data_IF_488810011373
#
_entry.id   IF_488810011373
#
_cell.length_a   1.000
_cell.length_b   1.000
_cell.length_c   1.000
_cell.angle_alpha   90.00
_cell.angle_beta   90.00
_cell.angle_gamma   90.00
#
_symmetry.space_group_name_H-M   'P 1'
#
loop_
_entity.id
_entity.type
_entity.pdbx_description
1 polymer ?
#
# COMPACT_ATOMS: atom_id res chain seq x y z
N UNK A 1 1.27 -61.01 -0.44
CA UNK A 1 0.46 -61.74 -0.50
C UNK A 1 1.21 -62.54 1.06
N UNK A 2 0.39 -62.10 2.11
CA UNK A 2 0.53 -62.26 3.35
C UNK A 2 1.59 -63.38 4.05
N UNK A 3 1.70 -62.06 5.12
CA UNK A 3 2.81 -62.93 6.44
C UNK A 3 1.95 -61.94 7.25
N UNK A 4 1.18 -62.25 7.83
CA UNK A 4 0.91 -61.84 9.53
C UNK A 4 1.45 -62.00 10.27
N UNK A 5 1.76 -60.99 11.11
CA UNK A 5 2.35 -61.69 12.56
C UNK A 5 2.02 -60.60 13.48
N UNK A 6 1.37 -61.22 14.35
CA UNK A 6 1.10 -60.84 16.04
C UNK A 6 1.03 -59.68 16.37
N UNK A 7 0.38 -59.24 16.79
CA UNK A 7 -0.22 -58.16 17.66
C UNK A 7 0.13 -58.26 19.11
N UNK A 8 1.16 -58.01 19.52
CA UNK A 8 0.95 -57.70 21.40
C UNK A 8 0.01 -56.62 21.48
N UNK A 9 -1.04 -57.32 22.36
CA UNK A 9 -0.69 -56.22 23.74
C UNK A 9 -0.22 -54.81 24.21
N UNK A 10 -1.75 -54.12 24.17
CA UNK A 10 -1.29 -53.02 24.92
C UNK A 10 -2.64 -52.32 25.92
N UNK A 11 -2.01 -52.23 27.19
CA UNK A 11 -3.08 -52.18 28.21
C UNK A 11 -4.33 -51.46 27.84
N UNK A 12 -4.92 -51.26 28.66
CA UNK A 12 -6.14 -50.95 29.97
C UNK A 12 -6.54 -48.97 29.90
N UNK A 13 -7.88 -48.93 29.06
CA UNK A 13 -8.56 -47.44 29.18
C UNK A 13 -8.76 -47.29 30.71
N UNK A 14 -9.49 -46.15 30.82
CA UNK A 14 -9.96 -45.67 31.84
C UNK A 14 -10.23 -45.52 33.25
N UNK A 15 -10.43 -44.89 33.89
CA UNK A 15 -11.34 -43.39 33.96
C UNK A 15 -10.81 -42.17 34.51
N UNK A 16 -11.19 -41.40 34.25
CA UNK A 16 -11.53 -39.95 34.57
C UNK A 16 -11.36 -39.51 36.25
N UNK A 17 -11.14 -37.72 36.60
CA UNK A 17 -11.63 -37.03 36.94
C UNK A 17 -12.43 -37.36 38.62
N UNK A 18 -11.56 -37.16 39.50
CA UNK A 18 -11.69 -36.31 40.34
C UNK A 18 -11.11 -35.06 40.79
N UNK A 19 -11.50 -33.75 40.22
CA UNK A 19 -11.41 -32.61 40.35
C UNK A 19 -11.39 -31.95 42.27
N UNK A 20 -10.53 -32.14 42.96
CA UNK A 20 -10.83 -31.05 43.92
C UNK A 20 -10.09 -30.09 44.34
N UNK A 21 -10.88 -29.02 44.46
CA UNK A 21 -10.46 -27.65 44.88
C UNK A 21 -8.99 -27.45 45.34
N UNK A 22 -8.37 -26.80 44.68
CA UNK A 22 -7.14 -25.82 44.85
C UNK A 22 -7.82 -24.82 44.80
N UNK A 23 -7.92 -23.23 45.45
CA UNK A 23 -7.88 -22.17 45.22
C UNK A 23 -7.05 -21.31 44.22
N UNK A 24 -7.38 -21.08 42.86
CA UNK A 24 -6.74 -20.17 41.98
C UNK A 24 -5.92 -19.41 42.63
N UNK A 25 -4.68 -18.49 42.80
CA UNK A 25 -4.22 -17.87 42.96
C UNK A 25 -4.95 -16.47 42.67
N UNK A 26 -5.56 -15.36 42.82
CA UNK A 26 -5.48 -14.56 41.83
C UNK A 26 -5.07 -14.22 41.36
N UNK A 27 -4.97 -14.21 39.93
CA UNK A 27 -3.33 -13.47 39.00
C UNK A 27 -3.70 -12.31 38.75
N UNK A 28 -3.57 -11.29 39.60
CA UNK A 28 -3.83 -9.81 39.59
C UNK A 28 -3.55 -9.74 37.87
N UNK A 29 -4.61 -9.18 36.92
CA UNK A 29 -4.05 -8.90 35.42
C UNK A 29 -2.46 -7.55 35.09
N UNK A 30 -2.00 -7.45 36.37
CA UNK A 30 -0.85 -6.29 36.61
C UNK A 30 0.44 -7.16 36.95
N UNK A 31 0.10 -8.55 36.35
CA UNK A 31 1.37 -9.01 36.14
C UNK A 31 1.97 -9.15 34.92
N UNK A 32 3.42 -7.99 34.94
CA UNK A 32 4.09 -8.52 33.46
C UNK A 32 4.11 -7.90 32.68
N UNK A 33 3.76 -6.72 31.85
CA UNK A 33 3.76 -5.54 30.90
C UNK A 33 5.43 -5.33 30.12
N UNK A 34 6.50 -6.05 31.37
CA UNK A 34 7.87 -5.90 31.23
C UNK A 34 8.63 -7.18 30.34
N UNK A 35 8.08 -6.69 28.91
CA UNK A 35 8.90 -7.32 28.23
C UNK A 35 9.46 -8.51 28.19
N UNK A 36 8.53 -9.29 27.88
CA UNK A 36 8.77 -11.13 27.55
C UNK A 36 10.05 -11.06 26.41
N UNK A 37 11.34 -11.75 27.07
CA UNK A 37 12.44 -11.75 26.40
C UNK A 37 12.71 -12.29 25.20
N UNK A 38 11.82 -12.88 24.67
CA UNK A 38 11.78 -13.16 23.42
C UNK A 38 10.77 -12.18 22.46
N UNK A 39 10.09 -11.08 22.93
CA UNK A 39 9.82 -10.15 22.25
C UNK A 39 10.36 -9.13 21.65
N UNK A 40 10.98 -9.05 22.76
CA UNK A 40 12.40 -8.12 22.83
C UNK A 40 13.83 -8.29 21.38
N UNK A 41 13.73 -9.82 21.53
CA UNK A 41 14.66 -10.58 20.45
C UNK A 41 14.00 -10.29 18.99
N UNK A 42 12.94 -10.22 19.22
CA UNK A 42 12.59 -10.75 17.67
C UNK A 42 12.03 -9.07 17.03
N UNK A 43 12.20 -8.31 17.88
CA UNK A 43 12.14 -6.81 17.34
C UNK A 43 13.69 -6.67 16.90
N UNK A 44 14.25 -6.96 17.91
CA UNK A 44 15.82 -6.78 17.43
C UNK A 44 16.27 -7.73 15.67
N UNK A 45 15.75 -8.54 16.03
CA UNK A 45 16.30 -9.39 14.69
C UNK A 45 15.56 -8.24 13.60
N UNK A 46 14.13 -8.31 13.66
CA UNK A 46 13.40 -7.51 12.75
C UNK A 46 14.26 -6.09 12.41
N UNK A 47 14.80 -5.47 13.45
CA UNK A 47 15.51 -4.19 13.07
C UNK A 47 17.06 -4.44 12.33
N UNK A 48 17.34 -5.52 13.06
CA UNK A 48 18.59 -5.80 11.91
C UNK A 48 18.22 -6.18 10.72
N UNK A 49 17.67 -6.98 10.01
CA UNK A 49 16.84 -7.29 9.31
C UNK A 49 16.58 -6.09 8.07
N UNK A 50 16.07 -5.34 9.14
CA UNK A 50 15.51 -3.76 8.03
C UNK A 50 16.42 -3.03 7.68
N UNK A 51 17.83 -2.71 8.83
CA UNK A 51 19.03 -2.28 8.53
C UNK A 51 19.80 -2.47 7.19
N UNK A 52 20.07 -4.34 7.28
CA UNK A 52 20.39 -4.67 6.18
C UNK A 52 19.80 -4.27 4.68
N UNK A 53 18.20 -4.77 4.90
CA UNK A 53 17.60 -4.18 3.36
C UNK A 53 17.75 -3.13 3.05
N UNK A 54 18.05 -1.93 3.79
CA UNK A 54 18.26 -0.13 3.81
C UNK A 54 19.59 -0.10 3.61
N UNK A 55 20.81 -0.87 3.99
CA UNK A 55 21.99 -0.94 3.22
C UNK A 55 22.07 -1.51 2.28
N UNK A 56 21.55 -2.46 1.70
CA UNK A 56 21.09 -3.09 0.42
C UNK A 56 20.90 -1.48 -0.43
N UNK A 57 19.47 -1.07 -0.28
CA UNK A 57 18.82 0.16 -0.61
C UNK A 57 19.59 1.45 -0.77
N UNK A 58 20.68 1.96 0.07
CA UNK A 58 21.26 3.17 -0.10
C UNK A 58 21.76 3.25 -1.41
N UNK A 59 22.35 2.11 -2.32
CA UNK A 59 22.79 2.68 -3.37
C UNK A 59 21.96 3.70 -4.67
N UNK A 60 20.42 2.39 -4.64
CA UNK A 60 19.74 2.95 -5.19
C UNK A 60 19.03 4.49 -4.78
N UNK A 61 19.15 4.41 -3.68
CA UNK A 61 18.49 5.68 -3.13
C UNK A 61 19.59 6.85 -3.53
N UNK A 62 20.43 6.72 -3.45
CA UNK A 62 21.73 7.52 -3.56
C UNK A 62 21.18 8.03 -5.57
N UNK A 63 21.39 7.09 -6.16
CA UNK A 63 20.77 7.17 -7.31
C UNK A 63 19.24 8.12 -7.54
N UNK A 64 18.56 7.82 -7.08
CA UNK A 64 16.93 8.67 -6.74
C UNK A 64 16.98 9.88 -6.68
N UNK A 65 18.39 9.93 -5.75
CA UNK A 65 18.65 11.14 -4.81
C UNK A 65 18.87 12.08 -6.06
N UNK A 66 20.08 11.97 -6.88
CA UNK A 66 20.61 12.18 -8.02
C UNK A 66 20.20 12.70 -8.90
N UNK A 67 19.08 11.72 -9.72
CA UNK A 67 18.05 11.95 -10.56
C UNK A 67 16.81 13.12 -9.84
N UNK A 68 16.50 13.21 -8.24
CA UNK A 68 15.86 14.44 -8.01
C UNK A 68 16.61 15.49 -8.18
N UNK A 69 17.49 15.12 -7.69
CA UNK A 69 18.83 17.07 -7.98
C UNK A 69 18.46 17.70 -9.09
N UNK A 70 18.64 16.68 -9.90
CA UNK A 70 18.36 17.00 -11.50
C UNK A 70 17.39 17.24 -12.07
N UNK A 71 16.21 16.68 -12.01
CA UNK A 71 15.20 16.73 -12.63
C UNK A 71 14.34 17.57 -11.54
N UNK A 72 14.30 18.16 -10.13
CA UNK A 72 13.41 18.66 -9.12
C UNK A 72 13.35 19.90 -9.87
N UNK A 73 14.32 20.87 -9.82
CA UNK A 73 13.97 22.43 -10.58
C UNK A 73 13.32 22.21 -11.83
N UNK A 74 13.31 20.95 -13.12
CA UNK A 74 12.48 21.35 -13.95
C UNK A 74 11.36 21.28 -13.82
N UNK A 75 10.64 20.19 -13.13
CA UNK A 75 9.37 19.93 -12.47
C UNK A 75 8.93 20.87 -11.56
N UNK A 76 9.81 21.39 -10.98
CA UNK A 76 9.29 23.03 -9.93
C UNK A 76 8.47 24.11 -11.14
N UNK A 77 9.68 24.39 -11.96
CA UNK A 77 9.77 25.05 -13.43
C UNK A 77 8.34 24.72 -13.81
N UNK A 78 7.90 23.59 -14.26
CA UNK A 78 6.74 23.09 -14.68
C UNK A 78 5.68 23.31 -14.36
N UNK A 79 5.56 23.23 -12.77
CA UNK A 79 4.44 23.23 -11.62
C UNK A 79 4.44 24.55 -11.76
N UNK A 80 4.91 25.43 -11.82
CA UNK A 80 5.02 26.75 -11.22
C UNK A 80 4.39 27.40 -12.02
N UNK A 81 4.85 26.97 -13.89
CA UNK A 81 4.57 28.00 -15.03
C UNK A 81 2.88 27.35 -16.10
N UNK A 82 2.97 25.75 -15.72
CA UNK A 82 1.81 24.59 -16.49
C UNK A 82 0.98 24.16 -15.91
N UNK A 83 1.14 24.44 -14.27
CA UNK A 83 0.31 23.69 -13.82
C UNK A 83 -1.17 24.87 -13.62
N UNK A 84 -1.36 25.71 -13.21
CA UNK A 84 -2.27 26.47 -13.12
C UNK A 84 -3.49 25.91 -14.51
N UNK A 85 -2.79 26.70 -15.96
CA UNK A 85 -3.45 26.02 -16.75
C UNK A 85 -3.86 24.33 -16.84
N UNK A 86 -2.96 23.63 -16.72
CA UNK A 86 -3.26 22.32 -16.57
C UNK A 86 -4.69 22.02 -15.38
N UNK A 87 -4.59 22.60 -14.57
CA UNK A 87 -5.58 22.10 -13.32
C UNK A 87 -6.89 22.92 -14.14
N UNK A 88 -6.88 24.24 -14.92
CA UNK A 88 -8.13 24.67 -15.34
C UNK A 88 -8.52 23.67 -16.27
N UNK A 89 -7.62 22.96 -17.66
CA UNK A 89 -8.31 21.96 -18.28
C UNK A 89 -8.51 20.89 -17.80
N UNK A 90 -7.99 20.28 -16.57
CA UNK A 90 -8.51 19.16 -15.61
C UNK A 90 -10.31 19.66 -15.42
N UNK A 91 -10.39 20.70 -14.90
CA UNK A 91 -11.32 21.02 -14.42
C UNK A 91 -12.21 21.20 -15.59
N UNK A 92 -12.37 21.86 -16.80
CA UNK A 92 -13.17 21.30 -17.61
C UNK A 92 -13.78 20.24 -18.22
N UNK A 93 -12.72 18.89 -17.77
CA UNK A 93 -13.26 17.77 -18.41
C UNK A 93 -13.92 17.32 -17.16
N UNK A 94 -14.65 16.21 -17.51
CA UNK A 94 -15.70 15.33 -16.44
C UNK A 94 -14.72 13.77 -16.43
N UNK A 95 -14.89 13.51 -17.03
CA UNK A 95 -13.93 11.88 -16.56
C UNK A 95 -13.03 12.26 -18.28
N UNK A 96 -11.57 11.48 -18.03
CA UNK A 96 -10.48 11.64 -19.10
C UNK A 96 -11.01 10.49 -19.81
N UNK A 97 -11.45 9.64 -19.41
CA UNK A 97 -11.69 8.07 -20.44
C UNK A 97 -12.56 8.65 -21.53
N UNK A 98 -13.60 9.41 -21.29
CA UNK A 98 -14.54 10.05 -22.15
C UNK A 98 -14.17 10.80 -23.09
N UNK A 99 -12.91 11.20 -23.49
CA UNK A 99 -12.09 11.84 -24.29
C UNK A 99 -11.37 11.06 -25.40
N UNK A 100 -11.32 11.15 -26.62
CA UNK A 100 -9.89 10.35 -27.24
C UNK A 100 -8.41 11.08 -27.40
N UNK A 101 -7.05 10.92 -28.06
CA UNK A 101 -6.28 11.56 -27.84
C UNK A 101 -6.24 12.62 -28.45
N UNK A 102 -5.28 13.86 -28.20
CA UNK A 102 -5.24 15.07 -29.33
C UNK A 102 -5.06 14.76 -31.05
N UNK A 103 -5.68 15.58 -31.54
CA UNK A 103 -6.19 15.78 -33.16
C UNK A 103 -5.48 16.98 -33.51
N UNK A 104 -4.46 16.74 -34.08
CA UNK A 104 -3.65 17.81 -34.80
C UNK A 104 -4.48 18.65 -36.11
N UNK A 105 -5.23 20.01 -36.37
CA UNK A 105 -5.78 20.26 -37.17
C UNK A 105 -4.96 20.85 -38.52
N UNK A 106 -5.19 20.94 -39.24
CA UNK A 106 -4.59 21.58 -40.95
C UNK A 106 -4.33 23.30 -40.35
N UNK A 107 -5.05 24.48 -39.34
CA UNK A 107 -4.80 25.22 -38.79
C UNK A 107 -3.82 25.07 -37.61
N UNK A 108 -3.22 24.40 -37.55
CA UNK A 108 -2.45 23.80 -36.32
C UNK A 108 -2.80 23.90 -34.42
N UNK A 109 -4.65 24.01 -34.79
CA UNK A 109 -5.00 23.75 -33.25
C UNK A 109 -5.03 22.31 -32.95
N UNK A 110 -5.20 22.45 -32.06
CA UNK A 110 -5.41 20.60 -31.60
C UNK A 110 -6.93 20.71 -30.79
N UNK A 111 -7.52 19.85 -30.77
CA UNK A 111 -8.61 19.33 -30.57
C UNK A 111 -8.69 18.26 -29.81
N UNK A 112 -9.65 17.88 -28.36
CA UNK A 112 -9.34 16.65 -27.60
C UNK A 112 -10.82 15.98 -28.09
N UNK A 113 -11.26 15.30 -28.83
CA UNK A 113 -12.83 14.74 -29.38
C UNK A 113 -13.42 14.26 -28.15
N UNK A 114 -14.69 14.40 -27.56
CA UNK A 114 -15.42 13.53 -26.94
C UNK A 114 -15.31 12.37 -27.86
N UNK A 115 -15.18 11.02 -26.64
CA UNK A 115 -15.76 9.31 -27.36
C UNK A 115 -17.26 9.79 -27.54
N UNK A 116 -17.39 8.40 -28.98
CA UNK A 116 -18.81 8.36 -29.44
C UNK A 116 -19.45 7.84 -28.04
N UNK A 117 -19.18 7.05 -27.34
CA UNK A 117 -20.17 6.02 -26.97
C UNK A 117 -20.09 6.75 -25.25
N UNK A 118 -19.29 7.80 -25.00
CA UNK A 118 -19.36 8.94 -24.20
C UNK A 118 -20.65 8.69 -23.59
N UNK A 119 -21.21 9.10 -22.02
CA UNK A 119 -22.46 9.21 -21.25
C UNK A 119 -22.43 10.76 -21.71
N UNK A 120 -24.01 11.45 -21.81
CA UNK A 120 -23.84 12.72 -22.24
C UNK A 120 -23.21 13.58 -21.15
N UNK A 121 -22.82 14.64 -21.90
CA UNK A 121 -21.99 15.38 -20.86
C UNK A 121 -23.07 16.27 -20.25
N UNK A 122 -22.82 16.60 -19.14
CA UNK A 122 -23.51 17.23 -18.15
C UNK A 122 -22.48 18.42 -17.46
N UNK A 123 -22.58 19.57 -17.60
CA UNK A 123 -21.56 20.68 -16.78
C UNK A 123 -21.76 20.47 -15.43
N UNK A 124 -20.74 20.67 -14.92
CA UNK A 124 -20.65 20.59 -12.95
C UNK A 124 -20.45 22.18 -12.61
N UNK A 125 -21.47 22.61 -12.49
CA UNK A 125 -21.78 23.78 -11.70
C UNK A 125 -20.97 24.89 -12.58
N UNK A 126 -21.24 26.29 -12.68
CA UNK A 126 -20.74 27.18 -13.38
C UNK A 126 -19.67 27.58 -13.56
N UNK A 127 -18.90 27.67 -14.70
CA UNK A 127 -17.37 27.61 -14.75
C UNK A 127 -16.80 28.83 -13.87
N UNK A 128 -15.62 28.70 -13.77
CA UNK A 128 -15.04 29.89 -12.37
C UNK A 128 -14.59 30.58 -13.84
N UNK A 129 -14.70 31.87 -13.41
CA UNK A 129 -14.24 32.71 -14.28
C UNK A 129 -12.85 32.66 -14.15
N UNK A 130 -12.11 32.41 -15.41
CA UNK A 130 -10.67 32.33 -15.71
C UNK A 130 -10.76 33.92 -16.44
N UNK A 131 -9.62 34.52 -14.76
CA UNK A 131 -9.16 35.82 -15.09
C UNK A 131 -8.09 35.45 -15.77
N UNK A 132 -8.29 36.10 -17.37
CA UNK A 132 -7.19 36.26 -18.56
C UNK A 132 -5.77 37.21 -18.41
#
# INVERSE_FOLDING_TARGET
MKKLILASVLALTAVAAVAQMSDPPVESPDAVEEQRPGRSLMEEGAKLLLRGLLSEAEPAMRDLQEFADQMGPAMKSLTDQMGPALADIMAMIDDIKNYSGPELLPNGDIIIRRAPDAPKFVPSDPPREIDL
#
